data_IF_057172111574
#
_entry.id   IF_057172111574
#
_cell.length_a   1.000
_cell.length_b   1.000
_cell.length_c   1.000
_cell.angle_alpha   90.00
_cell.angle_beta   90.00
_cell.angle_gamma   90.00
#
_symmetry.space_group_name_H-M   'P 1'
#
loop_
_entity.id
_entity.type
_entity.pdbx_description
1 polymer ?
#
# COMPACT_ATOMS: atom_id res chain seq x y z
N UNK A 1 12.85 -17.14 -4.78
CA UNK A 1 11.64 -16.19 -4.62
C UNK A 1 11.66 -14.85 -4.47
N UNK A 2 11.01 -13.73 -5.08
CA UNK A 2 11.00 -12.50 -4.44
C UNK A 2 9.26 -11.70 -4.76
N UNK A 3 8.66 -11.07 -4.33
CA UNK A 3 7.46 -10.57 -3.85
C UNK A 3 7.09 -8.90 -4.01
N UNK A 4 6.77 -9.01 -5.05
CA UNK A 4 6.46 -7.19 -5.48
C UNK A 4 4.94 -6.59 -4.99
N UNK A 5 5.04 -5.68 -3.65
CA UNK A 5 3.91 -5.59 -3.69
C UNK A 5 3.45 -4.37 -3.94
N UNK A 6 2.40 -4.00 -4.36
CA UNK A 6 1.21 -3.17 -5.10
C UNK A 6 0.74 -2.08 -4.40
N UNK A 7 0.82 -0.83 -3.53
CA UNK A 7 0.42 -0.26 -2.35
C UNK A 7 -0.24 -0.85 -1.27
N UNK A 8 0.66 -1.94 -0.64
CA UNK A 8 -0.15 -2.85 0.17
C UNK A 8 -0.42 -1.96 1.71
N UNK A 9 -1.65 -2.70 2.32
CA UNK A 9 -1.92 -1.80 3.23
C UNK A 9 -1.30 -2.89 4.83
N UNK A 10 0.69 -2.71 4.95
CA UNK A 10 1.33 -3.29 5.70
C UNK A 10 0.84 -2.91 7.14
N UNK A 11 0.49 -1.49 7.11
CA UNK A 11 0.06 -0.58 8.29
C UNK A 11 -1.25 -0.40 8.27
N UNK A 12 -2.37 -0.52 9.44
CA UNK A 12 -3.49 0.16 9.96
C UNK A 12 -4.35 0.68 8.78
N UNK A 13 -4.58 0.87 7.76
CA UNK A 13 -4.86 2.08 6.43
C UNK A 13 -5.65 3.13 7.71
N UNK A 14 -5.04 4.26 7.23
CA UNK A 14 -6.26 5.53 7.85
C UNK A 14 -7.59 6.04 7.73
N UNK A 15 -7.07 5.56 6.22
CA UNK A 15 -9.07 5.75 5.58
C UNK A 15 -9.62 4.78 6.03
N UNK A 16 -9.36 3.18 6.21
CA UNK A 16 -10.34 1.90 7.16
C UNK A 16 -10.78 2.64 8.31
N UNK A 17 -9.63 2.99 8.74
CA UNK A 17 -9.88 3.20 10.83
C UNK A 17 -10.74 3.97 10.58
N UNK A 18 -10.71 5.51 9.82
CA UNK A 18 -11.57 6.22 9.53
C UNK A 18 -12.97 6.25 9.48
N UNK A 19 -13.22 5.57 8.57
CA UNK A 19 -14.36 4.63 7.88
C UNK A 19 -15.42 3.94 8.58
N UNK A 20 -14.82 3.00 9.16
CA UNK A 20 -15.16 1.44 9.86
C UNK A 20 -16.61 1.51 10.58
N UNK A 21 -16.50 2.91 10.86
CA UNK A 21 -18.11 3.15 11.47
C UNK A 21 -19.33 3.49 10.99
N UNK A 22 -18.78 3.69 9.65
CA UNK A 22 -19.88 4.53 8.63
C UNK A 22 -20.77 3.16 8.40
N UNK A 23 -22.15 3.24 8.22
CA UNK A 23 -22.60 1.89 7.84
C UNK A 23 -22.72 2.03 6.00
N UNK A 24 -22.43 3.16 5.33
CA UNK A 24 -22.01 2.84 3.58
C UNK A 24 -20.76 1.60 4.03
N UNK A 25 -19.85 2.11 4.44
CA UNK A 25 -18.81 1.69 4.82
C UNK A 25 -18.71 -0.23 5.07
N UNK A 26 -19.30 0.06 6.01
CA UNK A 26 -20.01 -1.55 6.45
C UNK A 26 -20.48 -2.42 5.40
N UNK A 27 -21.41 -1.91 4.57
CA UNK A 27 -21.97 -2.75 3.45
C UNK A 27 -21.26 -2.91 2.47
N UNK A 28 -20.95 -1.54 1.93
CA UNK A 28 -19.91 -2.07 1.01
C UNK A 28 -18.71 -2.68 0.91
N UNK A 29 -17.73 -2.75 2.04
CA UNK A 29 -16.63 -3.24 2.59
C UNK A 29 -16.71 -4.82 3.31
N UNK A 30 -17.57 -5.25 4.37
CA UNK A 30 -17.44 -5.84 5.10
C UNK A 30 -16.70 -6.03 5.83
N UNK A 31 -16.57 -7.47 6.05
CA UNK A 31 -15.68 -7.85 7.17
C UNK A 31 -14.27 -7.60 6.95
N UNK A 32 -13.81 -7.92 5.51
CA UNK A 32 -12.66 -7.05 5.02
C UNK A 32 -12.05 -5.77 5.82
N UNK A 33 -12.78 -4.62 5.24
CA UNK A 33 -13.06 -3.24 5.72
C UNK A 33 -12.60 -3.36 7.44
N UNK A 34 -13.31 -4.34 7.71
CA UNK A 34 -13.39 -3.99 9.32
C UNK A 34 -11.71 -4.77 9.67
N UNK A 35 -11.57 -5.59 9.09
CA UNK A 35 -10.43 -6.39 9.66
C UNK A 35 -8.99 -5.43 9.36
N UNK A 36 -9.08 -4.83 8.18
CA UNK A 36 -8.45 -3.54 7.23
C UNK A 36 -8.05 -2.55 8.84
N UNK A 37 -9.52 -2.58 9.28
CA UNK A 37 -9.71 -1.27 9.96
C UNK A 37 -9.20 -1.27 12.12
N UNK A 38 -8.74 -2.64 11.97
CA UNK A 38 -8.08 -3.39 13.11
C UNK A 38 -6.64 -3.63 13.27
N UNK A 39 -6.11 -2.75 14.44
CA UNK A 39 -4.70 -2.81 14.43
C UNK A 39 -4.01 -4.05 14.69
N UNK A 40 -5.01 -4.78 15.65
CA UNK A 40 -4.62 -5.91 16.60
C UNK A 40 -4.60 -7.27 15.05
N UNK A 41 -5.56 -7.17 14.91
CA UNK A 41 -5.21 -8.03 13.38
C UNK A 41 -4.24 -8.02 12.25
N UNK A 42 -3.76 -6.86 11.92
CA UNK A 42 -2.72 -6.45 11.40
C UNK A 42 -1.23 -6.80 11.71
N UNK A 43 -1.19 -6.40 13.08
CA UNK A 43 -0.18 -6.20 13.76
C UNK A 43 0.24 -7.99 13.99
N UNK A 44 -0.82 -8.42 14.25
CA UNK A 44 -1.04 -10.08 13.97
C UNK A 44 -0.33 -11.01 12.91
N UNK A 45 -0.25 -10.28 11.50
CA UNK A 45 0.30 -11.11 10.31
C UNK A 45 1.45 -11.17 10.83
N UNK A 46 1.80 -12.41 10.19
CA UNK A 46 3.37 -12.95 9.87
C UNK A 46 3.70 -11.73 9.45
N UNK A 47 5.35 -11.72 9.31
CA UNK A 47 5.98 -10.90 7.92
C UNK A 47 5.94 -11.56 6.93
N UNK A 48 6.63 -11.11 5.99
CA UNK A 48 6.75 -11.69 4.23
C UNK A 48 8.05 -11.86 4.67
N UNK A 49 8.75 -13.24 4.16
CA UNK A 49 9.54 -14.17 4.69
C UNK A 49 10.52 -13.87 4.04
N UNK A 50 10.29 -13.74 2.36
CA UNK A 50 10.95 -13.47 1.15
C UNK A 50 11.46 -12.03 1.26
N UNK A 51 12.39 -11.57 0.16
CA UNK A 51 12.95 -10.47 -0.13
C UNK A 51 11.54 -9.74 -0.96
N UNK A 52 11.18 -8.65 -1.00
CA UNK A 52 9.63 -7.68 -1.17
C UNK A 52 10.60 -6.58 -1.98
N UNK A 53 9.74 -6.00 -2.95
CA UNK A 53 10.08 -4.86 -3.09
C UNK A 53 8.52 -4.17 -3.18
N UNK A 54 8.48 -2.90 -2.82
CA UNK A 54 6.95 -2.24 -2.48
C UNK A 54 7.30 -0.96 -3.52
N UNK A 55 6.07 -1.01 -4.34
CA UNK A 55 5.61 0.51 -5.14
C UNK A 55 4.44 1.19 -4.45
N UNK A 56 4.55 2.16 -4.56
CA UNK A 56 4.00 3.13 -4.11
C UNK A 56 3.18 4.14 -4.61
N UNK A 57 2.07 4.63 -4.59
CA UNK A 57 1.00 5.81 -5.52
C UNK A 57 1.12 7.19 -4.47
N UNK A 58 1.72 8.05 -5.46
CA UNK A 58 1.85 9.40 -5.13
C UNK A 58 0.89 10.41 -5.68
N UNK A 59 0.16 10.02 -6.53
CA UNK A 59 -0.63 11.11 -6.80
C UNK A 59 -2.08 11.59 -6.17
N UNK A 60 -2.41 11.39 -4.98
CA UNK A 60 -3.62 11.91 -3.88
C UNK A 60 -3.21 12.95 -3.68
N UNK A 61 -3.84 13.73 -3.25
CA UNK A 61 -3.86 15.12 -2.55
C UNK A 61 -3.57 15.25 -0.62
N UNK A 62 -2.39 15.95 -0.70
CA UNK A 62 -2.05 16.55 0.58
C UNK A 62 -2.02 17.87 1.05
N UNK A 63 -1.79 17.86 2.41
CA UNK A 63 -2.21 19.59 2.78
C UNK A 63 -3.57 19.23 4.09
N UNK A 64 -3.93 20.26 4.78
CA UNK A 64 -4.97 20.50 5.37
C UNK A 64 -6.21 19.95 5.24
N UNK A 65 -6.56 19.43 4.64
CA UNK A 65 -8.04 19.07 3.79
C UNK A 65 -7.55 17.50 3.39
N UNK A 66 -6.54 16.96 3.15
CA UNK A 66 -6.16 15.41 3.16
C UNK A 66 -6.46 14.92 3.98
N UNK A 67 -6.83 13.41 3.75
CA UNK A 67 -7.55 12.48 4.87
C UNK A 67 -5.65 11.68 5.70
N UNK A 68 -4.86 11.92 4.68
CA UNK A 68 -3.64 11.92 4.85
C UNK A 68 -2.63 13.12 5.51
N UNK A 69 -3.29 14.01 5.39
CA UNK A 69 -2.35 15.34 5.48
C UNK A 69 -1.20 15.74 4.68
N UNK A 70 0.14 15.82 5.29
CA UNK A 70 1.26 16.10 4.17
C UNK A 70 2.14 14.60 3.96
N UNK A 71 1.16 13.65 4.16
CA UNK A 71 2.27 12.09 3.54
C UNK A 71 1.72 12.08 2.04
N UNK A 72 3.02 11.69 1.43
CA UNK A 72 2.16 11.14 -0.01
C UNK A 72 1.41 9.81 0.51
N UNK A 73 0.52 10.01 -1.04
CA UNK A 73 -0.88 8.89 -0.69
C UNK A 73 -1.19 8.52 -2.35
N UNK A 74 -1.87 7.65 -2.56
CA UNK A 74 -2.58 7.58 -3.72
C UNK A 74 -4.12 7.33 -3.77
N UNK A 75 -4.42 7.89 -3.08
CA UNK A 75 -6.10 8.18 -2.91
C UNK A 75 -6.35 7.62 -1.61
N UNK A 76 -6.09 6.27 -1.28
CA UNK A 76 -6.15 5.36 -0.62
C UNK A 76 -5.39 5.07 0.33
N UNK A 77 -4.17 4.64 0.24
CA UNK A 77 -3.29 4.24 1.09
C UNK A 77 -2.07 5.85 1.02
N UNK A 78 -1.47 5.72 2.40
CA UNK A 78 -0.44 6.62 2.15
C UNK A 78 1.23 5.74 2.03
N UNK A 79 2.33 6.29 1.69
CA UNK A 79 3.57 5.61 1.56
C UNK A 79 3.96 4.96 2.94
N UNK A 80 4.15 5.72 3.44
CA UNK A 80 4.37 5.00 5.03
C UNK A 80 3.51 3.49 5.48
N UNK A 81 2.29 3.94 5.22
CA UNK A 81 1.29 2.84 5.42
C UNK A 81 1.42 1.52 4.43
N UNK A 82 2.72 1.39 3.45
CA UNK A 82 3.17 0.24 2.82
C UNK A 82 3.89 -0.45 3.19
N UNK A 83 4.95 0.14 4.53
CA UNK A 83 6.28 -0.15 4.93
C UNK A 83 5.51 -1.12 6.07
N UNK A 84 6.90 -2.44 5.82
CA UNK A 84 6.66 -3.42 6.92
C UNK A 84 6.80 -2.68 8.27
N UNK A 85 7.96 -2.25 7.89
CA UNK A 85 9.03 -1.04 9.10
C UNK A 85 9.47 0.29 8.52
N UNK A 86 9.44 0.87 9.26
CA UNK A 86 9.70 2.08 9.07
C UNK A 86 11.45 2.86 7.71
N UNK A 87 11.95 1.91 7.88
CA UNK A 87 13.04 1.92 7.20
C UNK A 87 13.32 0.96 5.84
N UNK A 88 12.24 0.41 5.56
CA UNK A 88 11.73 -0.33 4.46
C UNK A 88 11.48 0.18 2.89
N UNK A 89 12.70 0.06 1.98
CA UNK A 89 12.70 1.01 0.55
C UNK A 89 10.83 1.13 -0.07
N UNK A 90 11.13 1.80 -0.86
CA UNK A 90 9.54 2.18 -1.59
C UNK A 90 9.37 2.94 -2.70
N UNK A 91 9.30 2.42 -3.75
CA UNK A 91 9.73 3.03 -5.56
C UNK A 91 8.19 3.75 -5.32
N UNK A 92 8.12 4.94 -5.56
CA UNK A 92 7.22 5.74 -5.14
C UNK A 92 7.03 6.10 -6.71
N UNK A 93 5.76 6.30 -7.42
CA UNK A 93 5.25 6.41 -8.86
C UNK A 93 3.98 7.87 -8.65
N UNK A 94 4.00 8.53 -9.80
CA UNK A 94 2.60 9.70 -9.30
C UNK A 94 2.04 8.89 -10.25
N UNK A 95 0.79 7.94 -9.70
CA UNK A 95 -0.36 7.13 -10.06
C UNK A 95 -1.29 7.23 -8.93
N UNK A 96 -2.28 6.64 -9.09
CA UNK A 96 -4.00 6.51 -8.52
C UNK A 96 -3.67 5.05 -8.00
N UNK A 97 -4.15 5.17 -6.91
CA UNK A 97 -4.75 3.48 -6.48
C UNK A 97 -4.63 2.56 -7.64
N UNK A 98 -6.26 2.94 -7.52
CA UNK A 98 -7.04 2.46 -9.14
C UNK A 98 -6.41 2.22 -10.24
N UNK A 99 -4.88 3.10 -10.77
CA UNK A 99 -4.47 2.76 -11.75
C UNK A 99 -2.97 2.17 -11.65
N UNK A 100 -2.86 1.89 -10.90
CA UNK A 100 -1.33 1.31 -10.01
C UNK A 100 -1.26 -0.11 -10.80
N UNK A 101 -2.23 -0.63 -10.91
CA UNK A 101 -2.29 -2.14 -11.53
C UNK A 101 -2.07 -2.39 -12.68
N UNK A 102 -2.16 -0.93 -13.09
CA UNK A 102 -2.16 -0.88 -15.18
C UNK A 102 -1.51 0.02 -15.49
N UNK A 103 -0.64 0.81 -14.69
CA UNK A 103 0.41 1.82 -15.43
C UNK A 103 1.27 1.20 -15.69
N UNK A 104 1.87 1.62 -16.84
CA UNK A 104 3.05 1.35 -18.13
C UNK A 104 4.47 1.50 -17.01
N UNK A 105 5.00 2.47 -16.02
CA UNK A 105 5.91 2.93 -15.71
C UNK A 105 5.61 1.49 -14.17
N UNK A 106 5.21 1.58 -13.43
CA UNK A 106 4.29 0.38 -12.77
C UNK A 106 5.10 -1.23 -13.33
N UNK A 107 4.67 -1.51 -14.51
CA UNK A 107 5.19 -2.78 -15.14
C UNK A 107 6.59 -2.75 -15.12
N UNK A 108 7.05 -1.57 -15.76
CA UNK A 108 8.40 -1.20 -16.25
C UNK A 108 9.21 -1.83 -14.56
N UNK A 109 8.82 -1.51 -13.75
CA UNK A 109 9.71 -1.23 -12.71
C UNK A 109 9.68 -3.05 -12.26
N UNK A 110 8.12 -3.34 -12.00
CA UNK A 110 7.81 -4.59 -11.84
C UNK A 110 9.26 -5.75 -12.82
N UNK A 111 9.15 -5.24 -13.99
CA UNK A 111 9.70 -6.51 -15.18
C UNK A 111 11.76 -6.11 -14.75
N UNK A 112 12.30 -4.90 -14.28
CA UNK A 112 13.40 -4.28 -13.74
C UNK A 112 13.98 -5.34 -12.58
N UNK A 113 12.77 -5.61 -11.64
CA UNK A 113 12.89 -6.12 -10.22
C UNK A 113 12.77 -7.61 -10.56
N UNK A 114 12.23 -7.91 -11.22
CA UNK A 114 12.14 -9.20 -11.70
C UNK A 114 13.43 -10.14 -12.26
N UNK A 115 13.52 -9.08 -13.44
CA UNK A 115 15.18 -9.62 -14.19
C UNK A 115 16.12 -9.81 -13.33
N UNK A 116 16.40 -8.76 -12.40
CA UNK A 116 17.48 -8.57 -11.44
C UNK A 116 17.21 -9.89 -10.32
N UNK A 117 16.54 -10.51 -10.25
CA UNK A 117 16.49 -11.71 -9.69
C UNK A 117 16.37 -12.85 -10.16
N UNK A 118 16.45 -13.63 -11.64
CA UNK A 118 16.43 -14.20 -12.43
C UNK A 118 18.04 -14.35 -12.81
N UNK A 119 18.99 -13.39 -13.35
CA UNK A 119 20.22 -12.95 -13.11
C UNK A 119 20.83 -13.94 -11.96
N UNK A 120 21.20 -14.93 -11.28
CA UNK A 120 22.28 -15.17 -10.24
C UNK A 120 23.72 -14.24 -11.14
N UNK A 121 24.05 -13.35 -10.55
CA UNK A 121 25.69 -13.21 -10.65
C UNK A 121 26.69 -14.22 -10.06
#
# INVERSE_FOLDING_TARGET
DHVVMLAPPNQPPRLARRLHRLWPYRVINGDVGQRLADPGFLEALPPIPVPHTIIAGTAGPTGRFSPFGDLPNDTVVAVEETRPTPDTPVIELPVYHTFLMNDARVRAVIRTVLAGVTDPA
#
